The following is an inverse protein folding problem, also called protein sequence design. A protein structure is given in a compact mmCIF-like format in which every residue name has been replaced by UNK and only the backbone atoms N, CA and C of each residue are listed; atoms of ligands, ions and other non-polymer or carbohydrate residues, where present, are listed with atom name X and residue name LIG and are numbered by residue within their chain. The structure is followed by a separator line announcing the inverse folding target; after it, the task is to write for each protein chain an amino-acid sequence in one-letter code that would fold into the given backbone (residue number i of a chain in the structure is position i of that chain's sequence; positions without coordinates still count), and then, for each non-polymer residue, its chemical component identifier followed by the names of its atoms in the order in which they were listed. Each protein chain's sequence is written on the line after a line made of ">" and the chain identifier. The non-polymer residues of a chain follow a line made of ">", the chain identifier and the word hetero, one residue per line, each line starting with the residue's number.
data_IF_449371317223
#
_entry.id   IF_449371317223
#
_cell.length_a   1.000
_cell.length_b   1.000
_cell.length_c   1.000
_cell.angle_alpha   90.00
_cell.angle_beta   90.00
_cell.angle_gamma   90.00
#
_symmetry.space_group_name_H-M   'P 1'
#
loop_
_entity.id
_entity.type
_entity.pdbx_description
1 polymer ?
#
# COMPACT_ATOMS: atom_id res chain seq x y z
N UNK A 1 39.73 -66.97 5.78
CA UNK A 1 38.57 -66.56 5.11
C UNK A 1 37.76 -65.52 5.79
N UNK A 2 37.75 -63.98 5.88
CA UNK A 2 37.62 -62.90 6.36
C UNK A 2 35.76 -62.57 5.32
N UNK A 3 34.77 -62.91 5.72
CA UNK A 3 33.47 -62.27 5.43
C UNK A 3 33.22 -60.75 5.57
N UNK A 4 33.42 -60.06 4.92
CA UNK A 4 33.02 -58.03 5.00
C UNK A 4 31.27 -58.55 5.06
N UNK A 5 31.12 -57.78 5.98
CA UNK A 5 29.71 -57.32 6.33
C UNK A 5 29.79 -56.26 5.70
N UNK A 6 29.05 -56.05 4.59
CA UNK A 6 28.71 -54.90 3.72
C UNK A 6 27.27 -54.31 4.41
N UNK A 7 27.26 -53.52 5.38
CA UNK A 7 26.06 -52.72 5.98
C UNK A 7 25.59 -51.36 5.12
N UNK A 8 24.64 -52.36 4.12
CA UNK A 8 23.59 -50.84 3.65
C UNK A 8 23.40 -49.74 4.25
N UNK A 9 23.45 -48.68 4.83
CA UNK A 9 22.55 -47.98 5.67
C UNK A 9 21.64 -47.25 4.27
N UNK A 10 20.95 -47.57 4.40
CA UNK A 10 19.53 -47.03 3.98
C UNK A 10 19.55 -45.56 4.44
N UNK A 11 19.78 -44.50 4.13
CA UNK A 11 19.73 -42.96 3.84
C UNK A 11 18.27 -42.92 3.54
N UNK A 12 17.22 -42.96 3.94
CA UNK A 12 15.85 -42.57 3.61
C UNK A 12 15.71 -40.82 4.02
N UNK A 13 16.51 -40.23 3.03
CA UNK A 13 16.49 -38.71 3.11
C UNK A 13 15.16 -38.20 2.71
N UNK A 14 14.16 -38.20 3.98
CA UNK A 14 13.09 -38.03 3.67
C UNK A 14 12.58 -36.53 3.38
N UNK A 15 12.30 -36.44 1.84
CA UNK A 15 11.86 -35.22 1.73
C UNK A 15 10.61 -34.70 2.26
N UNK A 16 10.93 -33.47 3.00
CA UNK A 16 9.54 -32.82 4.08
C UNK A 16 9.09 -31.95 2.75
N UNK A 17 8.28 -32.46 1.77
CA UNK A 17 8.05 -31.31 1.42
C UNK A 17 7.07 -30.02 1.87
N UNK A 18 8.28 -29.26 2.18
CA UNK A 18 7.70 -27.86 3.27
C UNK A 18 6.72 -27.54 2.15
N UNK A 19 5.54 -27.85 2.27
CA UNK A 19 4.40 -26.70 1.59
C UNK A 19 4.69 -25.39 2.17
N UNK A 20 5.43 -24.33 1.59
CA UNK A 20 6.00 -23.06 1.79
C UNK A 20 4.50 -22.35 1.47
N UNK A 21 3.96 -22.21 2.48
CA UNK A 21 2.92 -20.58 2.39
C UNK A 21 3.79 -20.00 1.00
N UNK A 22 3.17 -19.54 0.23
CA UNK A 22 3.55 -18.81 -0.66
C UNK A 22 3.55 -17.38 -0.08
N UNK A 23 4.55 -16.65 0.36
CA UNK A 23 4.96 -15.63 1.38
C UNK A 23 4.88 -15.05 -0.39
N UNK A 24 3.76 -14.19 -0.27
CA UNK A 24 3.47 -12.85 -1.55
C UNK A 24 4.96 -12.25 -1.40
N UNK A 25 5.47 -12.05 -2.50
CA UNK A 25 6.83 -11.23 -3.04
C UNK A 25 6.43 -9.82 -2.29
N UNK A 26 7.20 -9.54 -1.27
CA UNK A 26 6.56 -8.04 -0.61
C UNK A 26 7.24 -7.35 -1.73
N UNK A 27 6.13 -6.47 -2.00
CA UNK A 27 6.94 -5.46 -3.23
C UNK A 27 7.58 -4.04 -3.02
N UNK A 28 8.42 -4.19 -3.50
CA UNK A 28 9.70 -3.09 -2.98
C UNK A 28 9.85 -1.73 -3.48
N UNK A 29 8.18 -0.94 -3.16
CA UNK A 29 7.82 -0.07 -3.21
C UNK A 29 7.28 0.70 -1.58
N UNK A 30 7.86 2.19 -1.40
CA UNK A 30 7.25 2.48 -0.50
C UNK A 30 5.85 3.30 -0.65
N UNK A 31 4.80 3.06 0.11
CA UNK A 31 3.22 3.60 0.11
C UNK A 31 3.12 4.57 0.68
N UNK A 32 2.42 5.89 0.98
CA UNK A 32 2.52 6.99 1.45
C UNK A 32 0.66 6.78 1.58
N UNK A 33 0.22 6.57 2.96
CA UNK A 33 -1.22 6.74 2.99
C UNK A 33 -1.95 8.31 4.01
N UNK A 34 -2.18 8.58 3.40
CA UNK A 34 -2.86 10.01 3.55
C UNK A 34 -4.46 9.97 3.80
N UNK A 35 -4.53 10.52 4.94
CA UNK A 35 -6.32 10.13 5.23
C UNK A 35 -6.14 10.41 6.59
N UNK A 36 -7.73 10.30 7.25
CA UNK A 36 -7.41 10.84 9.11
C UNK A 36 -6.52 9.44 9.93
N UNK A 37 -5.69 9.65 10.14
CA UNK A 37 -4.54 9.01 10.46
C UNK A 37 -5.13 8.49 11.91
N UNK A 38 -6.21 9.18 12.03
CA UNK A 38 -6.66 8.63 13.86
C UNK A 38 -7.57 7.43 13.74
N UNK A 39 -8.12 7.40 12.57
CA UNK A 39 -8.96 6.61 12.37
C UNK A 39 -8.82 4.98 12.40
N UNK A 40 -9.58 4.09 13.05
CA UNK A 40 -9.86 2.82 12.88
C UNK A 40 -9.43 2.05 11.33
N UNK A 41 -10.29 3.14 9.99
CA UNK A 41 -10.04 2.92 8.44
C UNK A 41 -8.49 2.85 8.57
N UNK A 42 -7.95 3.93 8.88
CA UNK A 42 -6.20 4.19 8.68
C UNK A 42 -5.38 2.85 9.37
N UNK A 43 -5.68 2.42 10.51
CA UNK A 43 -5.43 1.39 10.91
C UNK A 43 -5.32 -0.16 10.31
N UNK A 44 -6.56 -0.19 9.79
CA UNK A 44 -6.52 -1.60 8.84
C UNK A 44 -5.79 -1.20 7.35
N UNK A 45 -6.02 -0.01 6.51
CA UNK A 45 -5.42 0.40 5.61
C UNK A 45 -3.81 -0.04 5.47
N UNK A 46 -3.22 0.45 7.08
CA UNK A 46 -1.30 -0.01 7.63
C UNK A 46 -1.28 -1.25 7.28
N UNK A 47 -2.30 -1.81 8.35
CA UNK A 47 -1.97 -3.16 8.63
C UNK A 47 -1.83 -4.05 7.40
N UNK A 48 -2.80 -3.93 6.49
CA UNK A 48 -3.14 -4.31 5.26
C UNK A 48 -2.08 -3.87 3.82
N UNK A 49 -1.64 -2.84 3.90
CA UNK A 49 -0.47 -2.59 3.09
C UNK A 49 1.25 -2.96 3.87
N UNK A 50 1.43 -2.80 4.49
CA UNK A 50 2.71 -3.59 5.66
C UNK A 50 2.38 -5.01 5.16
N UNK A 51 1.07 -5.65 4.67
CA UNK A 51 1.77 -7.22 4.02
C UNK A 51 2.55 -7.11 2.66
N UNK A 52 1.52 -6.25 2.01
CA UNK A 52 2.49 -6.38 0.38
C UNK A 52 3.33 -5.88 -0.04
N UNK A 53 3.63 -4.59 0.82
CA UNK A 53 5.29 -3.30 0.84
C UNK A 53 5.80 -3.37 1.49
N UNK A 54 7.10 -2.82 0.99
CA UNK A 54 8.00 -2.68 1.96
C UNK A 54 8.48 -1.59 3.00
N UNK A 55 7.67 -0.83 2.44
CA UNK A 55 7.41 0.66 3.68
C UNK A 55 6.11 1.35 3.62
N UNK A 56 5.70 1.41 4.69
CA UNK A 56 4.20 2.31 4.69
C UNK A 56 4.85 3.35 5.32
N UNK A 57 3.64 4.69 5.32
CA UNK A 57 3.32 5.56 6.65
C UNK A 57 2.19 5.98 6.67
N UNK A 58 1.85 6.26 7.18
CA UNK A 58 0.56 7.32 7.72
C UNK A 58 0.44 8.22 7.93
N UNK A 59 -0.12 9.28 7.35
CA UNK A 59 0.16 10.71 7.68
C UNK A 59 -1.25 11.47 7.57
N UNK A 60 -1.85 12.56 8.58
CA UNK A 60 -2.70 12.77 8.33
C UNK A 60 -2.88 13.53 7.03
N UNK A 61 -4.14 13.49 6.70
CA UNK A 61 -4.50 14.76 5.37
C UNK A 61 -4.87 15.85 6.17
N UNK A 62 -5.45 16.38 7.19
CA UNK A 62 -5.23 17.53 7.55
C UNK A 62 -3.97 17.73 8.00
N UNK A 63 -3.09 19.64 7.18
CA UNK A 63 -2.14 19.93 7.28
C UNK A 63 -0.80 19.01 6.89
N UNK A 64 -1.70 17.96 5.62
CA UNK A 64 -0.73 17.58 4.79
C UNK A 64 0.28 18.48 4.01
N UNK A 65 1.76 17.99 4.07
CA UNK A 65 3.00 18.83 3.13
C UNK A 65 3.39 18.05 2.11
N UNK A 66 2.99 18.45 0.76
CA UNK A 66 3.19 17.19 -0.35
C UNK A 66 4.45 17.40 -0.67
N UNK A 67 5.56 17.55 0.17
CA UNK A 67 7.07 17.57 0.07
C UNK A 67 7.27 16.13 0.84
N UNK A 68 6.29 15.79 1.60
CA UNK A 68 6.40 14.53 2.28
C UNK A 68 6.20 13.36 1.48
N UNK A 69 5.52 13.82 0.20
CA UNK A 69 5.37 12.73 -0.41
C UNK A 69 6.75 12.31 -1.35
N UNK A 70 7.92 12.99 -1.48
CA UNK A 70 8.90 13.17 -2.27
C UNK A 70 9.49 11.76 -2.18
N UNK A 71 9.62 11.04 -0.75
CA UNK A 71 10.08 9.48 -1.13
C UNK A 71 8.96 8.28 -1.00
N UNK A 72 8.23 8.78 -1.50
CA UNK A 72 7.03 7.75 -2.09
C UNK A 72 6.72 7.64 -3.51
N UNK A 73 6.89 6.13 -3.63
CA UNK A 73 6.71 5.68 -4.63
C UNK A 73 5.32 6.08 -5.24
N UNK A 74 4.19 5.74 -4.23
CA UNK A 74 2.92 5.89 -4.78
C UNK A 74 1.91 6.41 -2.96
N UNK A 75 1.36 7.53 -3.72
CA UNK A 75 0.53 7.69 -2.68
C UNK A 75 -0.96 7.16 -2.43
N UNK A 76 -1.53 7.27 -1.73
CA UNK A 76 -3.08 6.68 -1.86
C UNK A 76 -4.10 7.82 -0.75
N UNK A 77 -4.70 8.83 -1.69
CA UNK A 77 -5.83 9.11 -0.39
C UNK A 77 -6.90 8.64 -0.46
N UNK A 78 -7.21 8.70 0.88
CA UNK A 78 -8.13 8.46 1.49
C UNK A 78 -9.06 9.18 2.05
N UNK A 79 -10.28 9.29 1.28
CA UNK A 79 -11.30 10.31 1.74
C UNK A 79 -12.62 9.49 2.10
N UNK A 80 -13.11 9.56 3.29
CA UNK A 80 -14.83 8.81 2.92
C UNK A 80 -15.53 9.92 3.47
N UNK A 81 -16.53 9.44 3.02
CA UNK A 81 -18.02 10.63 3.30
C UNK A 81 -18.14 11.16 3.95
N UNK A 82 -17.86 10.48 5.29
CA UNK A 82 -18.49 10.78 6.99
C UNK A 82 -17.12 12.15 7.07
N UNK A 83 -15.63 11.97 6.76
CA UNK A 83 -15.13 12.90 7.44
C UNK A 83 -14.86 14.45 7.14
N UNK A 84 -15.85 14.92 6.01
CA UNK A 84 -15.90 16.17 5.40
C UNK A 84 -17.20 16.67 4.42
N UNK A 85 -17.26 17.94 4.52
CA UNK A 85 -17.93 18.06 3.39
C UNK A 85 -17.38 18.24 2.42
N UNK A 86 -17.42 17.38 1.51
CA UNK A 86 -16.27 17.26 -0.17
C UNK A 86 -16.39 18.47 -0.57
N UNK A 87 -17.52 19.00 -0.57
CA UNK A 87 -17.68 20.60 -1.35
C UNK A 87 -17.14 21.87 -0.97
N UNK A 88 -16.80 21.88 0.54
CA UNK A 88 -15.87 22.65 0.88
C UNK A 88 -14.42 22.70 1.05
N UNK A 89 -14.09 21.19 0.90
CA UNK A 89 -12.79 20.79 1.33
C UNK A 89 -11.61 20.92 0.20
N UNK A 90 -10.77 21.12 0.38
CA UNK A 90 -9.62 21.58 -0.71
C UNK A 90 -8.63 20.15 -0.51
N UNK A 91 -7.45 19.96 -2.10
CA UNK A 91 -7.06 19.12 -2.00
C UNK A 91 -5.83 19.13 -1.37
N UNK A 92 -5.49 17.78 -0.42
CA UNK A 92 -4.33 18.41 -0.22
C UNK A 92 -2.95 18.29 -0.66
N UNK A 93 -2.85 18.26 -1.76
CA UNK A 93 -1.67 17.96 -2.69
C UNK A 93 -1.69 19.17 -3.63
N UNK A 94 -2.18 20.12 -3.62
CA UNK A 94 -2.39 21.22 -4.10
C UNK A 94 -2.78 21.83 -5.59
N UNK A 95 -1.70 21.91 -6.78
CA UNK A 95 -2.38 22.28 -7.90
C UNK A 95 -1.97 20.78 -8.81
N UNK A 96 -2.97 20.61 -9.30
CA UNK A 96 -1.99 19.35 -10.44
C UNK A 96 -0.78 19.59 -10.70
N UNK A 97 -0.78 20.76 -11.91
CA UNK A 97 0.99 20.77 -12.20
C UNK A 97 1.98 20.74 -11.21
N UNK A 98 1.78 21.35 -9.72
CA UNK A 98 3.06 21.14 -9.05
C UNK A 98 2.52 19.32 -8.43
N UNK A 99 1.99 18.65 -8.49
CA UNK A 99 1.86 17.08 -8.84
C UNK A 99 2.04 16.00 -9.02
N UNK A 100 3.20 15.37 -9.25
CA UNK A 100 3.58 14.49 -10.01
C UNK A 100 3.93 13.07 -9.40
N UNK A 101 3.21 12.47 -7.78
CA UNK A 101 3.73 11.83 -8.13
C UNK A 101 1.92 10.40 -8.01
N UNK A 102 2.50 9.45 -8.39
CA UNK A 102 1.12 8.24 -8.66
C UNK A 102 0.13 8.57 -7.45
N UNK A 103 -0.85 8.22 -7.62
CA UNK A 103 -2.05 8.36 -6.82
C UNK A 103 -3.05 7.55 -6.66
N UNK A 104 -3.40 6.63 -6.27
CA UNK A 104 -4.73 5.90 -5.45
C UNK A 104 -5.43 7.15 -4.89
N UNK A 105 -6.92 6.93 -5.41
CA UNK A 105 -7.89 7.57 -4.71
C UNK A 105 -8.66 6.81 -3.71
N UNK A 106 -9.41 7.02 -2.65
CA UNK A 106 -10.05 6.13 -2.09
C UNK A 106 -11.45 7.01 -1.35
N UNK A 107 -12.35 6.79 -1.37
CA UNK A 107 -13.31 7.17 -0.89
C UNK A 107 -13.79 8.20 -1.71
N UNK A 108 -14.44 9.63 -1.19
CA UNK A 108 -14.95 10.52 -1.66
C UNK A 108 -13.73 11.37 -2.85
N UNK A 109 -12.73 11.10 -2.22
CA UNK A 109 -11.25 11.73 -2.65
C UNK A 109 -11.31 12.15 -4.38
N UNK A 110 -11.90 10.92 -4.72
CA UNK A 110 -11.70 10.77 -6.48
C UNK A 110 -12.96 12.37 -6.98
N UNK A 111 -14.05 12.30 -6.22
CA UNK A 111 -14.79 13.32 -6.48
C UNK A 111 -14.29 14.85 -6.37
N UNK A 112 -13.64 14.83 -5.26
CA UNK A 112 -12.84 16.36 -4.72
C UNK A 112 -11.81 16.64 -5.86
N UNK A 113 -10.96 15.62 -6.25
CA UNK A 113 -9.45 15.80 -7.18
C UNK A 113 -9.99 16.09 -8.36
N UNK A 114 -11.11 15.44 -9.12
CA UNK A 114 -11.89 15.69 -10.52
C UNK A 114 -12.15 17.02 -10.38
N UNK A 115 -13.38 17.05 -9.60
CA UNK A 115 -13.73 18.45 -9.73
C UNK A 115 -12.50 19.92 -9.34
N UNK A 116 -11.32 19.91 -8.49
CA UNK A 116 -10.03 20.98 -8.32
C UNK A 116 -9.35 20.92 -9.72
N UNK A 117 -8.99 19.74 -9.64
CA UNK A 117 -7.89 19.46 -10.93
C UNK A 117 -9.03 19.72 -12.71
N UNK A 118 -10.25 19.59 -12.42
CA UNK A 118 -11.08 19.99 -14.00
C UNK A 118 -10.63 18.77 -14.24
N UNK A 119 -10.50 17.65 -14.02
CA UNK A 119 -10.93 16.00 -14.71
C UNK A 119 -11.75 15.74 -15.28
N UNK A 120 -12.07 15.85 -16.39
CA UNK A 120 -13.40 15.58 -17.03
C UNK A 120 -13.11 14.28 -17.47
N UNK A 121 -14.59 13.35 -16.51
CA UNK A 121 -14.62 12.08 -17.06
C UNK A 121 -15.71 11.91 -18.14
N UNK A 122 -14.92 11.41 -19.40
CA UNK A 122 -16.05 11.29 -19.95
C UNK A 122 -16.40 10.03 -19.94
N UNK A 123 -17.51 9.67 -19.78
CA UNK A 123 -18.55 8.27 -20.59
C UNK A 123 -18.22 7.99 -22.13
N UNK A 124 -17.39 7.07 -22.18
CA UNK A 124 -17.19 6.46 -23.51
C UNK A 124 -19.03 5.80 -23.60
#
# INVERSE_FOLDING_TARGET
>A
MKRAAILFLLLLTGVGSAAGADREAVVPLSVLYVGNSKSPRAGDYESFLKKYFRQVRVVNREGFDPATAKSADVVLLDWSQSDADVRKAKSPFGKLEDWNRPTVLLGSAGLLLAGQWQIIGGAG
#
